data_IF_221083188520
#
_entry.id   IF_221083188520
#
_cell.length_a   1.000
_cell.length_b   1.000
_cell.length_c   1.000
_cell.angle_alpha   90.00
_cell.angle_beta   90.00
_cell.angle_gamma   90.00
#
_symmetry.space_group_name_H-M   'P 1'
#
loop_
_entity.id
_entity.type
_entity.pdbx_description
1 polymer ?
#
# COMPACT_ATOMS: atom_id res chain seq x y z
N UNK A 1 -1.88 -43.03 -12.48
CA UNK A 1 -1.75 -42.47 -10.53
C UNK A 1 -0.59 -42.33 -10.49
N UNK A 2 0.51 -41.48 -10.98
CA UNK A 2 1.70 -41.32 -10.20
C UNK A 2 2.03 -41.23 -8.98
N UNK A 3 2.60 -42.10 -7.88
CA UNK A 3 2.54 -41.88 -6.39
C UNK A 3 3.51 -41.35 -6.28
N UNK A 4 3.76 -39.56 -5.97
CA UNK A 4 4.76 -38.78 -5.91
C UNK A 4 5.37 -39.78 -4.25
N UNK A 5 6.63 -40.38 -4.17
CA UNK A 5 7.06 -40.66 -3.17
C UNK A 5 6.73 -39.23 -1.61
N UNK A 6 6.24 -40.33 -0.63
CA UNK A 6 5.61 -39.60 0.58
C UNK A 6 7.36 -39.05 1.17
N UNK A 7 7.21 -37.91 1.13
CA UNK A 7 8.44 -37.14 1.49
C UNK A 7 8.19 -36.37 2.65
N UNK A 8 8.84 -37.40 4.30
CA UNK A 8 7.67 -37.24 5.76
C UNK A 8 8.36 -35.92 5.98
N UNK A 9 9.76 -35.24 5.57
CA UNK A 9 10.40 -34.32 5.61
C UNK A 9 9.29 -33.00 5.43
N UNK A 10 8.91 -33.15 4.48
CA UNK A 10 7.91 -32.33 3.53
C UNK A 10 6.80 -32.18 4.28
N UNK A 11 6.43 -33.60 4.50
CA UNK A 11 5.15 -32.93 5.55
C UNK A 11 5.19 -32.62 6.55
N UNK A 12 6.43 -33.10 7.40
CA UNK A 12 6.21 -32.23 8.49
C UNK A 12 6.80 -30.41 8.38
N UNK A 13 7.27 -30.55 7.15
CA UNK A 13 7.84 -29.10 7.10
C UNK A 13 6.38 -28.36 6.75
N UNK A 14 5.31 -28.74 5.94
CA UNK A 14 4.63 -28.22 6.25
C UNK A 14 3.19 -27.80 7.11
N UNK A 15 3.16 -29.15 7.83
CA UNK A 15 2.97 -28.47 9.05
C UNK A 15 3.03 -27.91 9.77
N UNK A 16 4.44 -27.73 10.59
CA UNK A 16 4.90 -26.41 11.05
C UNK A 16 4.52 -25.09 10.23
N UNK A 17 4.66 -25.11 9.12
CA UNK A 17 4.68 -23.77 8.39
C UNK A 17 2.74 -23.65 8.36
N UNK A 18 2.18 -24.36 8.25
CA UNK A 18 0.69 -24.17 8.01
C UNK A 18 0.46 -23.77 9.70
N UNK A 19 0.81 -24.63 10.62
CA UNK A 19 0.41 -24.17 12.59
C UNK A 19 1.13 -22.82 12.72
N UNK A 20 2.88 -22.61 12.54
CA UNK A 20 3.54 -21.40 13.14
C UNK A 20 2.69 -20.23 11.86
N UNK A 21 3.21 -20.35 10.81
CA UNK A 21 2.87 -19.38 9.44
C UNK A 21 1.52 -19.14 9.07
N UNK A 22 0.89 -19.39 8.85
CA UNK A 22 -0.62 -19.61 8.61
C UNK A 22 -1.60 -19.37 9.76
N UNK A 23 -1.47 -20.07 10.56
CA UNK A 23 -3.22 -20.40 11.17
C UNK A 23 -2.44 -20.01 12.87
N UNK A 24 -1.22 -19.60 12.95
CA UNK A 24 -1.24 -18.42 14.46
C UNK A 24 -1.58 -17.83 14.49
N UNK A 25 -2.21 -17.01 15.12
CA UNK A 25 -3.01 -15.93 15.00
C UNK A 25 -1.91 -14.51 15.18
N UNK A 26 -1.17 -15.13 16.30
CA UNK A 26 0.01 -13.70 16.77
C UNK A 26 0.91 -13.65 15.41
N UNK A 27 1.12 -14.56 14.61
CA UNK A 27 1.80 -14.19 13.58
C UNK A 27 1.10 -13.56 12.12
N UNK A 28 0.36 -14.73 12.11
CA UNK A 28 -1.04 -14.54 10.77
C UNK A 28 -0.94 -13.32 11.39
N UNK A 29 -1.66 -12.25 12.32
CA UNK A 29 -2.76 -10.88 11.71
C UNK A 29 -1.65 -9.95 11.90
N UNK A 30 -0.62 -10.13 12.04
CA UNK A 30 0.92 -8.60 11.97
C UNK A 30 1.85 -9.17 10.17
N UNK A 31 1.73 -10.29 9.73
CA UNK A 31 3.10 -10.59 9.06
C UNK A 31 2.06 -11.47 7.96
N UNK A 32 0.86 -11.93 7.89
CA UNK A 32 0.83 -12.52 6.75
C UNK A 32 -0.86 -11.83 5.96
N UNK A 33 -1.46 -12.33 4.88
CA UNK A 33 -2.62 -12.12 4.80
C UNK A 33 -3.37 -13.37 4.78
N UNK A 34 -2.79 -14.50 5.60
CA UNK A 34 -3.89 -15.53 5.48
C UNK A 34 -5.08 -15.67 5.36
N UNK A 35 -6.47 -15.78 4.62
CA UNK A 35 -7.82 -15.70 5.16
C UNK A 35 -8.48 -14.02 4.35
N UNK A 36 -7.01 -13.87 4.32
CA UNK A 36 -7.63 -12.01 3.56
C UNK A 36 -8.27 -12.46 2.24
N UNK A 37 -9.15 -11.63 2.24
CA UNK A 37 -9.73 -11.39 0.98
C UNK A 37 -8.82 -10.48 -0.28
N UNK A 38 -8.83 -9.24 0.64
CA UNK A 38 -7.83 -8.35 0.09
C UNK A 38 -6.09 -8.71 -0.11
N UNK A 39 -6.22 -9.95 -0.71
CA UNK A 39 -4.79 -10.86 -1.03
C UNK A 39 -4.75 -9.63 -2.31
N UNK A 40 -3.28 -8.25 -1.98
CA UNK A 40 -2.55 -8.08 -2.84
C UNK A 40 -1.40 -7.65 -3.00
N UNK A 41 0.12 -7.20 -3.23
CA UNK A 41 0.36 -6.34 -3.29
C UNK A 41 0.29 -5.46 -4.02
N UNK A 42 -1.09 -5.34 -5.17
CA UNK A 42 -1.54 -4.52 -5.89
C UNK A 42 -1.81 -3.40 -5.44
N UNK A 43 -1.89 -2.65 -4.18
CA UNK A 43 -1.98 -1.36 -3.65
C UNK A 43 -0.89 -0.70 -3.89
N UNK A 44 0.49 -1.31 -3.30
CA UNK A 44 2.02 -1.10 -3.04
C UNK A 44 2.54 -1.22 -4.22
N UNK A 45 2.12 -2.09 -5.15
CA UNK A 45 2.40 -2.12 -6.90
C UNK A 45 2.23 -0.97 -7.57
N UNK A 46 0.48 -0.87 -7.28
CA UNK A 46 0.14 0.72 -7.93
C UNK A 46 0.59 1.93 -7.52
N UNK A 47 1.17 1.84 -5.95
CA UNK A 47 1.69 3.22 -5.69
C UNK A 47 3.15 3.14 -6.28
N UNK A 48 3.79 2.00 -5.96
CA UNK A 48 5.62 2.08 -6.37
C UNK A 48 5.11 2.40 -7.95
N UNK A 49 4.48 1.53 -9.06
CA UNK A 49 4.24 2.21 -10.02
C UNK A 49 3.81 3.97 -10.40
N UNK A 50 2.64 4.20 -9.87
CA UNK A 50 2.69 5.68 -9.56
C UNK A 50 4.14 6.44 -9.21
N UNK A 51 4.69 6.25 -8.49
CA UNK A 51 5.90 7.07 -7.75
C UNK A 51 6.84 6.52 -8.63
N UNK A 52 7.44 5.69 -9.58
CA UNK A 52 8.19 5.76 -10.61
C UNK A 52 7.95 6.69 -11.71
N UNK A 53 6.25 6.36 -12.08
CA UNK A 53 6.23 7.20 -12.87
C UNK A 53 6.31 9.29 -12.93
N UNK A 54 6.22 9.28 -12.02
CA UNK A 54 6.26 10.70 -11.42
C UNK A 54 7.86 10.95 -11.16
N UNK A 55 8.62 9.67 -10.74
CA UNK A 55 10.02 10.07 -10.59
C UNK A 55 10.99 10.41 -12.61
N UNK A 56 10.32 9.14 -12.94
CA UNK A 56 10.66 8.99 -14.51
C UNK A 56 11.74 8.59 -14.67
N UNK A 57 12.37 8.40 -13.63
CA UNK A 57 13.99 7.82 -14.37
C UNK A 57 13.87 6.60 -12.92
N UNK A 58 14.76 5.65 -13.72
CA UNK A 58 15.38 4.18 -12.67
C UNK A 58 16.03 4.23 -11.76
N UNK A 59 16.98 5.45 -11.63
CA UNK A 59 17.83 5.82 -10.34
C UNK A 59 17.42 7.05 -9.63
N UNK A 60 16.56 7.38 -9.61
CA UNK A 60 16.86 9.33 -8.67
C UNK A 60 17.96 9.38 -7.41
N UNK A 61 18.18 10.42 -7.46
CA UNK A 61 19.14 10.77 -6.06
C UNK A 61 17.94 11.45 -5.10
N UNK A 62 18.52 11.06 -3.77
CA UNK A 62 17.83 11.45 -2.86
C UNK A 62 16.58 12.59 -2.57
N UNK A 63 17.53 13.66 -3.10
CA UNK A 63 16.44 14.67 -3.12
C UNK A 63 15.64 14.96 -4.02
N UNK A 64 15.55 14.05 -5.29
CA UNK A 64 14.17 13.95 -6.49
C UNK A 64 13.70 12.90 -5.78
N UNK A 65 13.94 12.00 -4.64
CA UNK A 65 12.68 11.03 -3.86
C UNK A 65 12.06 11.09 -2.87
N UNK A 66 12.72 12.04 -2.09
CA UNK A 66 12.70 13.01 -0.95
C UNK A 66 11.21 14.10 -1.77
N UNK A 67 11.48 14.98 -2.49
CA UNK A 67 10.68 15.82 -3.06
C UNK A 67 9.05 15.23 -3.65
N UNK A 68 9.41 13.87 -4.47
CA UNK A 68 8.78 13.15 -5.01
C UNK A 68 7.47 12.40 -3.97
N UNK A 69 8.02 12.15 -2.66
CA UNK A 69 7.62 11.67 -1.83
C UNK A 69 6.06 12.68 -0.85
N UNK A 70 7.33 13.69 -0.75
CA UNK A 70 6.55 15.28 -0.25
C UNK A 70 4.97 15.70 -0.84
N UNK A 71 5.80 15.94 -2.23
CA UNK A 71 4.72 16.05 -3.64
C UNK A 71 2.88 14.32 -3.47
N UNK A 72 3.55 13.63 -3.28
CA UNK A 72 2.57 12.61 -3.16
C UNK A 72 1.58 12.58 -1.75
N UNK A 73 2.51 12.26 -0.37
CA UNK A 73 1.98 12.46 0.22
C UNK A 73 0.41 13.73 0.59
N UNK A 74 1.19 15.11 -0.19
CA UNK A 74 0.14 16.49 -0.31
C UNK A 74 -1.06 16.04 -1.09
N UNK A 75 -0.66 15.63 -2.44
CA UNK A 75 -1.39 15.15 -3.23
C UNK A 75 -2.57 13.90 -2.42
N UNK A 76 -1.85 12.84 -1.52
CA UNK A 76 -2.96 12.02 -0.63
C UNK A 76 -3.84 12.86 0.08
N UNK A 77 -3.32 13.33 1.08
CA UNK A 77 -4.20 14.32 1.70
C UNK A 77 -5.11 15.17 1.24
N UNK A 78 -4.89 15.69 0.21
CA UNK A 78 -6.00 15.95 -0.72
C UNK A 78 -6.82 15.34 -1.27
N UNK A 79 -6.52 14.40 -1.63
CA UNK A 79 -7.60 13.15 -1.84
C UNK A 79 -8.44 12.90 -0.71
N UNK A 80 -7.93 12.29 0.95
CA UNK A 80 -8.43 12.13 1.15
C UNK A 80 -9.58 13.48 1.84
N UNK A 81 -9.57 14.55 1.80
CA UNK A 81 -10.15 15.77 2.06
C UNK A 81 -11.19 15.82 1.33
N UNK A 82 -10.51 15.70 0.22
CA UNK A 82 -11.88 15.10 -1.03
C UNK A 82 -12.86 14.44 -0.63
N UNK A 83 -12.54 13.61 -0.47
CA UNK A 83 -13.71 12.01 0.28
C UNK A 83 -14.59 12.39 1.25
N UNK A 84 -13.50 13.28 2.10
CA UNK A 84 -14.12 13.79 3.47
C UNK A 84 -15.28 15.09 3.03
N UNK A 85 -15.43 15.46 2.09
CA UNK A 85 -15.78 17.10 1.77
C UNK A 85 -16.90 16.37 0.94
N UNK A 86 -16.88 15.68 0.34
CA UNK A 86 -18.35 14.63 -0.78
C UNK A 86 -19.08 14.45 0.58
N UNK A 87 -18.40 13.73 1.29
CA UNK A 87 -19.76 13.07 2.35
C UNK A 87 -20.49 14.24 3.19
N UNK A 88 -19.92 15.60 2.54
CA UNK A 88 -20.73 16.79 3.48
C UNK A 88 -21.13 18.19 2.57
N UNK A 89 -22.43 18.33 2.18
CA UNK A 89 -22.76 19.51 1.64
C UNK A 89 -22.42 21.21 1.98
N UNK A 90 -22.00 20.79 3.33
CA UNK A 90 -21.57 21.90 3.36
C UNK A 90 -20.53 23.04 3.37
N UNK A 91 -19.28 22.17 3.35
CA UNK A 91 -17.94 22.67 3.39
C UNK A 91 -17.19 22.93 1.87
N UNK A 92 -17.89 23.05 1.02
CA UNK A 92 -17.52 23.32 -0.24
C UNK A 92 -16.82 25.09 -0.82
N UNK A 93 -17.29 25.97 0.16
CA UNK A 93 -16.66 27.41 0.35
C UNK A 93 -15.35 27.42 0.93
N UNK A 94 -14.74 26.77 2.09
CA UNK A 94 -13.72 26.75 2.63
C UNK A 94 -12.63 26.37 1.40
N UNK A 95 -12.49 25.38 0.98
CA UNK A 95 -11.66 25.34 -0.15
C UNK A 95 -11.11 25.64 -0.95
N UNK A 96 -11.77 26.72 -1.79
CA UNK A 96 -11.81 28.02 -2.69
C UNK A 96 -10.54 28.66 -2.25
N UNK A 97 -10.61 28.87 -0.55
CA UNK A 97 -9.80 29.83 0.10
C UNK A 97 -8.32 29.15 -0.13
N UNK A 98 -8.10 27.78 0.37
CA UNK A 98 -6.98 27.17 0.72
C UNK A 98 -5.77 27.11 -0.92
N UNK A 99 -6.52 26.55 -1.77
CA UNK A 99 -5.68 26.74 -3.50
C UNK A 99 -5.43 28.26 -3.37
N UNK A 100 -5.89 30.00 -2.70
CA UNK A 100 -5.26 31.21 -2.97
C UNK A 100 -4.32 31.51 -2.69
N UNK A 101 -3.40 30.55 -1.85
CA UNK A 101 -2.13 31.27 -0.90
C UNK A 101 -1.07 29.94 -1.36
N UNK A 102 -1.38 29.05 -2.39
CA UNK A 102 -0.21 28.17 -2.64
C UNK A 102 0.78 28.70 -3.95
N UNK A 103 0.61 29.98 -4.52
CA UNK A 103 1.48 30.52 -5.80
C UNK A 103 1.65 31.47 -5.14
N UNK A 104 2.58 32.65 -4.56
CA UNK A 104 3.51 33.21 -4.56
C UNK A 104 4.34 33.06 -3.89
N UNK A 105 5.70 32.71 -4.81
CA UNK A 105 7.22 32.94 -4.64
C UNK A 105 7.90 32.60 -5.96
#
# INVERSE_FOLDING_TARGET
>A
MDYSPINTALEEFNDYFVGEWLENDAIGNMWNCYKEKHRTTNSLEAWHSKLNRRLGKVNPNVCQLVSALKENAIHNTFLQNRLEINLTPSKRSQYSNIYKFGCSH
#
